data_IF_597732886235
#
_entry.id   IF_597732886235
#
_cell.length_a   1.000
_cell.length_b   1.000
_cell.length_c   1.000
_cell.angle_alpha   90.00
_cell.angle_beta   90.00
_cell.angle_gamma   90.00
#
_symmetry.space_group_name_H-M   'P 1'
#
loop_
_entity.id
_entity.type
_entity.pdbx_description
1 polymer ?
#
# COMPACT_ATOMS: atom_id res chain seq x y z
N UNK A 1 -7.81 8.09 21.62
CA UNK A 1 -7.30 7.21 21.00
C UNK A 1 -6.37 6.33 19.56
N UNK A 2 -5.57 6.56 19.13
CA UNK A 2 -4.80 5.72 17.81
C UNK A 2 -5.17 4.63 17.37
N UNK A 3 -5.80 4.00 16.69
CA UNK A 3 -5.90 2.86 16.29
C UNK A 3 -4.69 2.27 15.17
N UNK A 4 -4.30 1.14 15.43
CA UNK A 4 -3.30 0.24 14.09
C UNK A 4 -3.82 -1.00 13.33
N UNK A 5 -3.74 -1.56 12.43
CA UNK A 5 -4.16 -2.48 12.16
C UNK A 5 -3.06 -3.36 13.43
N UNK A 6 -3.44 -5.02 13.10
CA UNK A 6 -2.55 -6.23 14.37
C UNK A 6 -1.70 -6.73 13.20
N UNK A 7 -2.41 -6.94 11.76
CA UNK A 7 -1.09 -7.37 10.81
C UNK A 7 -1.86 -6.78 9.41
N UNK A 8 -0.63 -7.40 8.13
CA UNK A 8 -1.21 -7.18 7.10
C UNK A 8 -2.52 -7.34 6.25
N UNK A 9 -3.36 -6.87 6.02
CA UNK A 9 -4.57 -7.38 5.31
C UNK A 9 -4.50 -7.40 3.78
N UNK A 10 -4.80 -8.26 2.83
CA UNK A 10 -5.18 -7.98 1.78
C UNK A 10 -6.44 -8.17 1.38
N UNK A 11 -6.97 -7.74 0.30
CA UNK A 11 -7.81 -7.67 -0.47
C UNK A 11 -7.49 -7.63 -2.01
N UNK A 12 -8.71 -8.20 -2.26
CA UNK A 12 -8.99 -8.45 -3.80
C UNK A 12 -10.10 -8.05 -4.48
N UNK A 13 -9.89 -6.87 -5.86
CA UNK A 13 -11.22 -6.67 -6.28
C UNK A 13 -11.55 -6.90 -7.91
N UNK A 14 -12.11 -7.32 -8.55
CA UNK A 14 -11.89 -7.06 -9.98
C UNK A 14 -12.61 -6.22 -10.71
N UNK A 15 -13.00 -5.42 -11.49
CA UNK A 15 -13.54 -4.44 -12.28
C UNK A 15 -13.40 -4.41 -13.36
N UNK A 16 -14.18 -5.00 -14.67
CA UNK A 16 -13.91 -4.73 -15.84
C UNK A 16 -12.90 -5.21 -16.77
N UNK A 17 -12.06 -6.36 -16.23
CA UNK A 17 -10.87 -6.59 -16.77
C UNK A 17 -9.50 -6.47 -15.77
N UNK A 18 -10.02 -5.28 -15.14
CA UNK A 18 -8.79 -4.70 -14.43
C UNK A 18 -8.94 -5.30 -12.70
N UNK A 19 -7.91 -5.61 -12.30
CA UNK A 19 -7.30 -6.59 -11.19
C UNK A 19 -7.04 -5.35 -10.53
N UNK A 20 -7.57 -4.91 -9.11
CA UNK A 20 -6.92 -4.31 -7.90
C UNK A 20 -6.69 -5.24 -6.90
N UNK A 21 -5.20 -5.70 -6.42
CA UNK A 21 -4.79 -5.78 -5.27
C UNK A 21 -4.35 -4.74 -3.85
N UNK A 22 -5.10 -4.52 -3.17
CA UNK A 22 -5.11 -3.78 -2.06
C UNK A 22 -4.54 -4.55 -1.10
N UNK A 23 -3.35 -3.84 -0.19
CA UNK A 23 -2.77 -3.94 0.53
C UNK A 23 -2.92 -3.13 1.83
N UNK A 24 -3.03 -3.19 2.98
CA UNK A 24 -3.70 -2.26 4.26
C UNK A 24 -2.70 -2.98 5.38
N UNK A 25 -1.62 -2.23 6.07
CA UNK A 25 -0.62 -3.15 6.68
C UNK A 25 -0.13 -1.90 7.95
N UNK A 26 -0.01 -1.69 9.24
CA UNK A 26 0.86 -1.34 10.10
C UNK A 26 1.84 -0.87 9.97
N UNK A 27 2.82 -0.18 9.44
CA UNK A 27 4.29 0.94 9.34
C UNK A 27 4.52 1.64 10.76
N UNK A 28 5.88 2.15 10.80
CA UNK A 28 6.38 2.69 11.75
C UNK A 28 6.83 4.37 11.09
N UNK A 29 7.10 4.50 9.96
CA UNK A 29 7.20 5.52 9.54
C UNK A 29 7.22 5.80 7.88
N UNK A 30 7.58 6.63 7.29
CA UNK A 30 7.48 6.58 5.51
C UNK A 30 8.71 5.91 4.48
N UNK A 31 9.88 5.88 5.51
CA UNK A 31 10.88 4.95 5.36
C UNK A 31 10.57 3.83 5.38
N UNK A 32 10.02 3.25 5.90
CA UNK A 32 9.53 1.71 6.11
C UNK A 32 8.06 1.26 5.29
N UNK A 33 7.19 2.57 4.62
CA UNK A 33 6.41 2.56 3.91
C UNK A 33 6.91 2.49 2.75
N UNK A 34 7.57 2.97 2.36
CA UNK A 34 8.57 2.89 1.08
C UNK A 34 9.13 1.63 0.39
N UNK A 35 9.78 0.75 1.67
CA UNK A 35 10.29 -0.56 1.67
C UNK A 35 9.29 -1.72 0.94
N UNK A 36 8.13 -1.27 2.10
CA UNK A 36 7.40 -2.19 1.25
C UNK A 36 6.62 -2.39 0.08
N UNK A 37 6.16 -0.63 -0.58
CA UNK A 37 5.90 -0.69 -1.38
C UNK A 37 6.61 -0.80 -3.21
N UNK A 38 7.88 -0.63 -2.71
CA UNK A 38 8.82 -1.63 -3.47
C UNK A 38 8.94 -2.81 -3.66
N UNK A 39 8.85 -3.34 -2.71
CA UNK A 39 8.40 -5.43 -2.23
C UNK A 39 7.22 -5.47 -3.13
N UNK A 40 5.97 -4.72 -2.86
CA UNK A 40 4.98 -4.91 -4.01
C UNK A 40 4.97 -4.89 -5.22
N UNK A 41 5.96 -3.91 -5.86
CA UNK A 41 5.86 -3.49 -7.12
C UNK A 41 6.73 -4.91 -8.06
N UNK A 42 7.63 -5.44 -7.02
CA UNK A 42 8.71 -6.48 -7.38
C UNK A 42 7.84 -7.55 -7.08
N UNK A 43 6.13 -7.55 -6.42
CA UNK A 43 6.13 -9.01 -6.32
C UNK A 43 4.76 -8.97 -7.99
N UNK A 44 4.66 -7.06 -7.91
CA UNK A 44 3.80 -7.23 -9.53
C UNK A 44 4.10 -6.70 -10.30
N UNK A 45 5.39 -7.10 -10.86
CA UNK A 45 5.81 -6.73 -12.23
C UNK A 45 4.82 -5.97 -13.44
N UNK A 46 3.65 -6.77 -13.64
CA UNK A 46 2.60 -6.74 -14.29
C UNK A 46 1.75 -5.63 -13.98
N UNK A 47 1.73 -5.02 -12.77
CA UNK A 47 0.94 -3.99 -11.94
C UNK A 47 1.08 -2.49 -12.92
N UNK A 48 0.23 -1.88 -13.39
CA UNK A 48 0.08 -0.41 -13.97
C UNK A 48 0.55 0.53 -13.56
N UNK A 49 -0.05 0.60 -12.18
CA UNK A 49 0.14 1.31 -10.82
C UNK A 49 0.50 0.29 -9.57
N UNK A 50 0.68 1.52 -9.07
CA UNK A 50 1.24 1.09 -7.37
C UNK A 50 0.81 2.40 -6.45
N UNK A 51 -0.53 2.77 -6.25
CA UNK A 51 -0.87 3.76 -5.50
C UNK A 51 -0.50 3.04 -4.52
N UNK A 52 -0.36 4.45 -3.54
CA UNK A 52 -0.21 4.44 -1.78
C UNK A 52 -0.25 5.67 -1.45
N UNK A 53 -1.09 5.37 0.16
CA UNK A 53 -1.34 6.39 1.58
C UNK A 53 -0.66 5.92 2.21
N UNK A 54 -0.73 7.01 2.92
CA UNK A 54 0.09 6.82 4.35
C UNK A 54 -0.70 7.59 5.49
N UNK A 55 -0.20 7.17 6.49
CA UNK A 55 -0.68 8.30 7.72
C UNK A 55 0.28 7.16 9.00
N UNK A 56 1.48 7.76 8.95
CA UNK A 56 2.42 6.84 10.17
C UNK A 56 3.65 8.08 10.33
N UNK A 57 4.08 7.82 11.68
CA UNK A 57 4.89 8.79 12.22
C UNK A 57 5.26 10.12 12.36
N UNK A 58 3.75 10.54 12.48
CA UNK A 58 3.50 11.77 12.23
C UNK A 58 3.42 12.31 10.82
N UNK A 59 4.03 11.29 9.63
CA UNK A 59 3.83 12.37 8.75
C UNK A 59 2.61 11.60 7.99
N UNK A 60 2.13 12.77 6.76
CA UNK A 60 0.85 12.02 5.29
C UNK A 60 1.75 11.88 4.74
N UNK A 61 1.48 11.25 3.09
CA UNK A 61 1.89 11.09 2.14
C UNK A 61 0.90 10.20 1.02
N UNK A 62 1.11 10.27 0.17
CA UNK A 62 0.00 9.99 -1.15
C UNK A 62 0.81 10.52 -2.41
N UNK A 63 0.55 8.80 -3.38
CA UNK A 63 1.68 9.06 -4.69
C UNK A 63 0.31 7.72 -5.23
N UNK A 64 -0.22 8.28 -6.40
CA UNK A 64 -0.71 7.85 -7.56
C UNK A 64 -0.20 6.89 -8.56
N UNK A 65 0.89 7.13 -8.13
CA UNK A 65 2.19 6.14 -9.72
C UNK A 65 1.33 6.10 -10.98
N UNK A 66 0.93 7.60 -11.29
CA UNK A 66 0.70 7.97 -12.88
C UNK A 66 -0.58 8.51 -12.68
#
# INVERSE_FOLDING_TARGET
>A
MNFTLADAVHSELVIRKSRFIGCVRPVADRAAALVVVAGLRGEHPGAAHVCWALMAGGQSAANDDG
#
